data_IF_604446448178
#
_entry.id   IF_604446448178
#
_cell.length_a   1.000
_cell.length_b   1.000
_cell.length_c   1.000
_cell.angle_alpha   90.00
_cell.angle_beta   90.00
_cell.angle_gamma   90.00
#
_symmetry.space_group_name_H-M   'P 1'
#
loop_
_entity.id
_entity.type
_entity.pdbx_description
1 polymer ?
#
# COMPACT_ATOMS: atom_id res chain seq x y z
N UNK A 1 -37.91 9.10 49.53
CA UNK A 1 -37.30 7.65 50.48
C UNK A 1 -37.31 6.95 49.08
N UNK A 2 -35.74 6.78 48.74
CA UNK A 2 -35.24 6.25 47.32
C UNK A 2 -35.80 5.40 46.80
N UNK A 3 -36.55 5.29 46.15
CA UNK A 3 -36.58 3.74 45.25
C UNK A 3 -35.23 3.02 44.83
N UNK A 4 -34.71 1.76 45.77
CA UNK A 4 -34.15 0.99 45.44
C UNK A 4 -34.59 0.55 44.05
N UNK A 5 -34.08 0.77 42.82
CA UNK A 5 -34.85 0.07 41.78
C UNK A 5 -34.54 -1.27 41.67
N UNK A 6 -36.17 -1.66 41.39
CA UNK A 6 -36.15 -3.56 41.06
C UNK A 6 -35.00 -4.16 40.88
N UNK A 7 -34.79 -2.87 39.78
CA UNK A 7 -33.53 -3.95 39.11
C UNK A 7 -32.02 -4.01 39.78
N UNK A 8 -31.78 -2.90 40.59
CA UNK A 8 -31.00 -3.18 41.87
C UNK A 8 -31.18 -4.07 42.89
N UNK A 9 -32.11 -4.95 42.91
CA UNK A 9 -32.59 -5.62 43.62
C UNK A 9 -32.57 -6.91 43.00
N UNK A 10 -32.74 -6.88 41.67
CA UNK A 10 -32.51 -7.94 40.83
C UNK A 10 -31.35 -8.31 40.90
N UNK A 11 -30.31 -7.04 40.35
CA UNK A 11 -28.74 -7.85 40.68
C UNK A 11 -28.22 -8.09 41.28
N UNK A 12 -28.30 -7.43 42.64
CA UNK A 12 -28.04 -8.14 44.07
C UNK A 12 -28.05 -9.00 44.00
N UNK A 13 -29.91 -9.72 44.00
CA UNK A 13 -29.91 -11.00 44.51
C UNK A 13 -29.24 -12.08 43.14
N UNK A 14 -28.84 -11.78 41.87
CA UNK A 14 -28.18 -12.72 41.29
C UNK A 14 -27.08 -12.65 41.38
N UNK A 15 -26.41 -11.63 41.84
CA UNK A 15 -24.85 -11.73 42.52
C UNK A 15 -24.73 -12.29 43.50
N UNK A 16 -25.34 -12.19 44.78
CA UNK A 16 -25.34 -13.30 45.49
C UNK A 16 -25.74 -14.48 45.55
N UNK A 17 -26.57 -15.21 44.69
CA UNK A 17 -26.73 -16.39 43.90
C UNK A 17 -25.51 -16.75 43.24
N UNK A 18 -24.58 -15.88 42.53
CA UNK A 18 -23.48 -16.39 41.58
C UNK A 18 -22.28 -16.30 42.80
N UNK A 19 -22.20 -15.36 43.62
CA UNK A 19 -21.14 -15.45 45.26
C UNK A 19 -20.77 -17.31 45.61
N UNK A 20 -22.52 -17.47 45.96
CA UNK A 20 -22.33 -18.51 46.85
C UNK A 20 -22.05 -19.90 46.05
N UNK A 21 -22.60 -20.01 44.85
CA UNK A 21 -22.38 -21.04 44.05
C UNK A 21 -20.35 -20.84 43.40
N UNK A 22 -20.36 -19.68 43.49
CA UNK A 22 -18.28 -19.60 43.46
C UNK A 22 -17.85 -20.24 44.67
N UNK A 23 -18.14 -19.96 46.07
CA UNK A 23 -17.63 -20.38 47.45
C UNK A 23 -17.62 -21.65 47.30
N UNK A 24 -19.00 -22.43 46.85
CA UNK A 24 -19.14 -23.95 47.35
C UNK A 24 -17.86 -24.78 46.48
N UNK A 25 -17.26 -24.30 45.06
CA UNK A 25 -15.98 -24.78 44.63
C UNK A 25 -15.37 -23.70 43.41
N UNK A 26 -14.43 -23.40 44.74
CA UNK A 26 -13.47 -22.12 43.97
C UNK A 26 -12.42 -22.70 43.08
N UNK A 27 -12.14 -24.55 43.50
CA UNK A 27 -11.01 -24.93 42.55
C UNK A 27 -11.96 -24.86 40.74
N UNK A 28 -13.12 -25.21 41.02
CA UNK A 28 -14.22 -25.09 39.67
C UNK A 28 -13.98 -24.06 39.18
N UNK A 29 -13.95 -22.88 39.52
CA UNK A 29 -14.24 -21.54 39.08
C UNK A 29 -13.05 -21.12 38.61
N UNK A 30 -11.65 -21.89 39.13
CA UNK A 30 -10.12 -20.96 38.85
C UNK A 30 -10.40 -22.02 37.60
N UNK A 31 -10.86 -23.42 37.35
CA UNK A 31 -10.50 -24.06 36.28
C UNK A 31 -10.97 -23.37 35.23
N UNK A 32 -12.40 -22.96 35.35
CA UNK A 32 -13.09 -22.53 34.14
C UNK A 32 -12.60 -21.10 33.50
N UNK A 33 -11.72 -20.54 34.51
CA UNK A 33 -11.78 -19.51 34.18
C UNK A 33 -10.14 -19.51 33.43
N UNK A 34 -9.21 -20.65 34.11
CA UNK A 34 -8.00 -21.03 33.20
C UNK A 34 -8.60 -21.65 31.80
N UNK A 35 -9.50 -22.43 31.95
CA UNK A 35 -10.15 -22.99 29.82
C UNK A 35 -10.42 -21.53 29.01
N UNK A 36 -11.26 -20.52 30.20
CA UNK A 36 -11.26 -19.55 29.18
C UNK A 36 -10.12 -18.83 28.52
N UNK A 37 -8.89 -18.31 29.63
CA UNK A 37 -8.24 -17.70 29.03
C UNK A 37 -7.15 -18.78 28.32
N UNK A 38 -7.22 -20.00 28.19
CA UNK A 38 -7.36 -20.76 26.95
C UNK A 38 -7.58 -20.96 26.04
N UNK A 39 -8.84 -21.12 26.04
CA UNK A 39 -9.29 -20.61 25.00
C UNK A 39 -9.12 -19.44 23.98
N UNK A 40 -9.66 -18.58 25.01
CA UNK A 40 -8.97 -17.40 23.72
C UNK A 40 -7.50 -17.08 23.59
N UNK A 41 -6.47 -17.87 24.33
CA UNK A 41 -5.15 -17.89 23.76
C UNK A 41 -4.95 -19.02 22.44
N UNK A 42 -5.66 -19.85 22.37
CA UNK A 42 -5.74 -20.73 21.20
C UNK A 42 -6.30 -19.84 19.84
N UNK A 43 -7.38 -18.78 20.35
CA UNK A 43 -7.90 -17.80 18.89
C UNK A 43 -6.37 -17.01 18.77
N UNK A 44 -5.32 -16.62 19.10
CA UNK A 44 -4.60 -15.82 18.66
C UNK A 44 -4.20 -16.10 17.50
N UNK A 45 -3.42 -17.64 16.87
CA UNK A 45 -2.84 -17.70 15.96
C UNK A 45 -4.83 -17.62 14.42
N UNK A 46 -5.72 -17.30 14.81
CA UNK A 46 -6.61 -17.29 13.96
C UNK A 46 -6.92 -15.63 13.69
N UNK A 47 -6.41 -14.86 14.37
CA UNK A 47 -6.03 -13.54 13.87
C UNK A 47 -5.03 -13.42 12.86
N UNK A 48 -5.13 -12.80 11.53
CA UNK A 48 -4.49 -13.00 10.62
C UNK A 48 -3.42 -11.83 10.69
N UNK A 49 -2.12 -12.11 10.32
CA UNK A 49 -1.07 -11.46 10.86
C UNK A 49 -1.25 -9.80 9.83
N UNK A 50 -1.91 -9.45 9.81
CA UNK A 50 -2.11 -8.14 8.76
C UNK A 50 -1.84 -6.51 9.50
N UNK A 51 -0.94 -6.48 9.75
CA UNK A 51 -0.18 -4.96 10.18
C UNK A 51 -0.79 -4.37 9.80
N UNK A 52 -1.75 -4.08 8.76
CA UNK A 52 -2.57 -3.26 8.50
C UNK A 52 -3.62 -3.35 8.00
N UNK A 53 -4.70 -3.00 8.05
CA UNK A 53 -6.08 -3.54 7.03
C UNK A 53 -5.63 -3.28 5.66
N UNK A 54 -6.23 -3.78 4.69
CA UNK A 54 -5.78 -3.36 3.43
C UNK A 54 -6.12 -1.92 2.64
N UNK A 55 -5.42 -1.44 2.96
CA UNK A 55 -5.14 0.22 2.66
C UNK A 55 -6.17 -0.07 1.03
N UNK A 56 -7.15 0.52 0.69
CA UNK A 56 -7.97 0.73 -0.79
C UNK A 56 -7.49 2.07 -0.87
N UNK A 57 -6.52 2.35 -1.12
CA UNK A 57 -5.63 3.29 -2.44
C UNK A 57 -6.06 3.36 -3.52
N UNK A 58 -6.48 3.89 -4.11
CA UNK A 58 -7.26 3.99 -5.42
C UNK A 58 -6.61 3.73 -6.76
N UNK A 59 -5.07 3.85 -6.35
CA UNK A 59 -3.73 3.61 -7.09
C UNK A 59 -3.22 2.06 -7.05
N UNK A 60 -2.78 1.54 -7.65
CA UNK A 60 -2.14 0.70 -7.57
C UNK A 60 -0.71 1.00 -8.02
N UNK A 61 0.36 0.49 -6.98
CA UNK A 61 1.93 0.22 -7.92
C UNK A 61 2.30 -1.12 -7.97
N UNK A 62 2.73 -0.83 -9.44
CA UNK A 62 3.47 -2.23 -10.38
C UNK A 62 4.84 -2.24 -10.46
N UNK A 63 5.16 -3.12 -9.77
CA UNK A 63 6.85 -3.04 -9.82
C UNK A 63 7.04 -4.24 -10.54
N UNK A 64 8.08 -3.71 -12.05
CA UNK A 64 8.20 -4.76 -12.95
C UNK A 64 9.80 -5.08 -12.70
N UNK A 65 10.71 -6.24 -12.70
CA UNK A 65 11.93 -6.33 -12.69
C UNK A 65 11.96 -7.47 -13.99
N UNK A 66 13.26 -6.61 -14.82
CA UNK A 66 13.88 -6.96 -16.18
C UNK A 66 14.83 -7.72 -15.64
N UNK A 67 15.86 -8.36 -16.61
CA UNK A 67 17.04 -9.79 -16.63
C UNK A 67 18.18 -8.34 -15.79
N UNK A 68 19.13 -8.72 -15.25
CA UNK A 68 20.43 -7.47 -14.95
C UNK A 68 20.92 -7.39 -16.05
N UNK A 69 21.10 -5.94 -16.85
CA UNK A 69 21.98 -6.19 -17.95
C UNK A 69 20.93 -5.61 -19.23
N UNK A 70 19.89 -5.85 -18.68
CA UNK A 70 18.47 -5.35 -19.87
C UNK A 70 19.22 -3.68 -20.55
N UNK A 71 19.24 -3.23 -21.53
CA UNK A 71 19.26 -1.41 -22.05
C UNK A 71 18.18 -0.62 -21.38
N UNK A 72 18.62 0.21 -21.09
CA UNK A 72 17.42 1.55 -20.64
C UNK A 72 16.17 1.17 -21.95
N UNK A 73 16.88 0.92 -23.56
CA UNK A 73 16.07 0.98 -24.53
C UNK A 73 14.50 0.06 -24.42
N UNK A 74 15.59 -1.33 -23.96
CA UNK A 74 14.60 -2.58 -23.94
C UNK A 74 13.62 -2.55 -23.06
N UNK A 75 14.01 -1.79 -21.68
CA UNK A 75 13.93 -1.16 -20.56
C UNK A 75 11.98 -0.58 -20.65
N UNK A 76 12.28 0.60 -21.44
CA UNK A 76 11.04 1.10 -21.80
C UNK A 76 10.16 1.31 -23.13
N UNK A 77 11.01 0.29 -24.13
CA UNK A 77 9.72 -1.06 -25.13
C UNK A 77 9.17 -1.64 -24.31
N UNK A 78 9.39 -2.75 -22.99
CA UNK A 78 8.67 -3.31 -22.41
C UNK A 78 7.57 -2.32 -21.42
N UNK A 79 8.33 -1.46 -20.57
CA UNK A 79 7.08 -0.81 -20.12
C UNK A 79 5.92 0.13 -20.84
N UNK A 80 6.67 0.40 -22.00
CA UNK A 80 5.63 1.42 -22.89
C UNK A 80 3.99 -0.27 -22.97
N UNK A 81 4.98 -1.03 -23.65
CA UNK A 81 3.60 -2.20 -24.08
C UNK A 81 3.00 -2.45 -22.66
N UNK A 82 3.24 -2.54 -21.41
CA UNK A 82 2.37 -2.98 -20.20
C UNK A 82 1.73 -1.43 -19.95
N UNK A 83 2.45 -0.51 -20.17
CA UNK A 83 1.01 0.53 -20.21
C UNK A 83 -0.14 1.03 -21.43
N UNK A 84 0.63 0.28 -22.46
CA UNK A 84 -0.43 0.46 -23.46
C UNK A 84 -2.00 -0.57 -22.98
N UNK A 85 -1.61 -2.09 -22.30
CA UNK A 85 -2.23 -3.06 -22.30
C UNK A 85 -2.74 -2.41 -20.89
N UNK A 86 -2.30 -1.93 -19.70
CA UNK A 86 -2.88 -1.09 -18.88
C UNK A 86 -4.12 -0.16 -19.41
N UNK A 87 -4.14 0.70 -19.74
CA UNK A 87 -4.59 1.69 -20.77
C UNK A 87 -6.10 0.94 -21.27
N UNK A 88 -5.76 -0.62 -21.65
CA UNK A 88 -6.95 0.03 -22.39
C UNK A 88 -8.45 -0.99 -21.39
N UNK A 89 -7.81 -1.24 -20.20
CA UNK A 89 -8.59 -1.49 -18.92
C UNK A 89 -9.87 -0.29 -18.49
N UNK A 90 -10.82 -0.33 -19.08
CA UNK A 90 -11.79 0.67 -18.40
C UNK A 90 -12.16 1.88 -17.08
N UNK A 91 -11.44 0.92 -16.10
CA UNK A 91 -11.25 1.19 -14.95
C UNK A 91 -9.87 1.93 -14.65
N UNK A 92 -8.91 1.81 -15.23
CA UNK A 92 -7.52 2.36 -15.66
C UNK A 92 -7.60 3.97 -15.36
N UNK A 93 -7.41 5.16 -14.88
CA UNK A 93 -8.20 6.28 -15.29
C UNK A 93 -6.28 7.03 -16.10
N UNK A 94 -5.30 6.19 -15.40
CA UNK A 94 -4.04 7.29 -15.43
C UNK A 94 -3.33 6.37 -15.22
N UNK A 95 -1.78 6.11 -16.11
CA UNK A 95 -0.91 5.08 -15.48
C UNK A 95 0.33 5.74 -15.90
N UNK A 96 1.20 6.13 -15.00
CA UNK A 96 2.60 6.68 -15.05
C UNK A 96 4.10 5.65 -14.87
N UNK A 97 4.78 5.59 -15.50
CA UNK A 97 5.86 4.40 -15.44
C UNK A 97 7.15 5.42 -15.47
N UNK A 98 8.20 4.69 -14.41
CA UNK A 98 9.29 5.56 -14.19
C UNK A 98 10.43 4.34 -14.29
N UNK A 99 11.76 4.54 -15.53
CA UNK A 99 12.73 3.46 -15.29
C UNK A 99 14.20 4.44 -15.08
N UNK A 100 14.68 3.01 -14.45
CA UNK A 100 15.88 3.94 -13.85
C UNK A 100 15.90 4.79 -12.78
N UNK A 101 17.45 5.20 -12.51
CA UNK A 101 17.17 6.17 -11.08
C UNK A 101 17.29 7.70 -12.21
N UNK A 102 17.11 8.77 -11.60
CA UNK A 102 17.62 9.73 -12.39
C UNK A 102 18.77 9.96 -13.08
N UNK A 103 19.34 9.59 -13.79
CA UNK A 103 20.58 9.66 -14.41
C UNK A 103 20.92 11.52 -15.20
N UNK A 104 19.86 12.11 -15.06
CA UNK A 104 19.77 13.29 -15.75
C UNK A 104 19.95 14.94 -14.60
N UNK A 105 21.25 14.02 -13.95
CA UNK A 105 21.43 15.50 -13.03
C UNK A 105 23.00 16.39 -13.30
N UNK A 106 23.72 15.41 -13.97
CA UNK A 106 24.77 16.28 -14.31
C UNK A 106 24.37 16.87 -16.14
N UNK A 107 25.37 17.44 -16.60
CA UNK A 107 25.25 17.70 -17.81
C UNK A 107 24.28 18.61 -18.80
N UNK A 108 24.16 19.45 -18.41
CA UNK A 108 23.71 20.71 -19.73
C UNK A 108 23.95 21.73 -19.04
N UNK A 109 24.98 22.31 -18.99
CA UNK A 109 25.49 23.74 -19.70
C UNK A 109 26.61 23.82 -20.64
N UNK A 110 26.44 23.76 -21.63
CA UNK A 110 26.91 23.86 -22.83
C UNK A 110 26.27 24.75 -23.60
N UNK A 111 26.80 25.78 -23.51
CA UNK A 111 26.51 27.31 -24.38
C UNK A 111 27.41 26.68 -25.32
N UNK A 112 26.92 26.54 -26.89
CA UNK A 112 27.65 26.64 -28.07
C UNK A 112 27.08 28.17 -28.68
N UNK A 113 28.31 28.63 -28.78
CA UNK A 113 28.14 30.06 -29.92
C UNK A 113 28.63 28.81 -31.23
N UNK A 114 27.80 29.32 -31.77
CA UNK A 114 28.16 29.02 -33.70
C UNK A 114 27.41 30.08 -34.29
N UNK A 115 27.95 31.20 -35.20
CA UNK A 115 29.15 30.71 -36.02
C UNK A 115 28.99 31.89 -37.31
N UNK A 116 30.29 32.51 -37.54
CA UNK A 116 30.79 33.22 -38.53
C UNK A 116 29.45 32.73 -40.11
N UNK A 117 28.98 34.50 -40.45
CA UNK A 117 27.89 34.20 -41.90
C UNK A 117 29.32 35.09 -42.20
N UNK A 118 30.16 34.25 -42.87
CA UNK A 118 31.44 34.36 -44.06
C UNK A 118 31.06 33.50 -45.26
N UNK A 119 30.31 33.15 -46.21
CA UNK A 119 30.35 32.84 -48.04
C UNK A 119 29.09 32.63 -48.22
N UNK A 120 28.66 33.90 -49.17
CA UNK A 120 27.79 33.16 -50.20
C UNK A 120 28.10 34.69 -51.36
N UNK A 121 29.49 33.91 -52.36
CA UNK A 121 29.05 32.38 -53.35
C UNK A 121 28.25 33.25 -54.06
N UNK A 122 29.91 34.00 -55.61
CA UNK A 122 29.59 34.29 -57.06
C UNK A 122 29.07 33.08 -57.57
N UNK A 123 27.94 33.11 -58.49
CA UNK A 123 27.80 32.12 -59.83
C UNK A 123 26.83 33.33 -60.52
N UNK A 124 27.69 34.40 -61.96
CA UNK A 124 27.80 33.83 -63.27
C UNK A 124 26.94 32.59 -63.97
N UNK A 125 25.92 33.51 -64.66
CA UNK A 125 25.40 32.97 -65.85
C UNK A 125 24.82 34.12 -66.31
N UNK A 126 25.47 34.34 -67.88
CA UNK A 126 25.57 33.80 -68.68
C UNK A 126 24.54 34.13 -70.08
N UNK A 127 24.71 35.12 -71.13
CA UNK A 127 24.09 35.00 -72.53
C UNK A 127 22.15 35.67 -72.30
N UNK A 128 22.66 36.45 -73.57
CA UNK A 128 21.31 37.07 -73.73
C UNK A 128 21.28 38.46 -74.54
#
# INVERSE_FOLDING_TARGET
MEHESRLLRGLKSSYLRLLIAIDGHPRAVVAAAAAVCIAAATTLPFFGAAFLPEFREGHYLVHMSAVPGTSLDESFRLGQRVTAELRRDPRVRSVAQRIGRAELSEDTHRVRGRSRAAQRGGRRTAAG
#
